data_IF_426191000853
#
_entry.id   IF_426191000853
#
_cell.length_a   1.000
_cell.length_b   1.000
_cell.length_c   1.000
_cell.angle_alpha   90.00
_cell.angle_beta   90.00
_cell.angle_gamma   90.00
#
_symmetry.space_group_name_H-M   'P 1'
#
loop_
_entity.id
_entity.type
_entity.pdbx_description
1 polymer ?
#
# COMPACT_ATOMS: atom_id res chain seq x y z
N UNK A 1 9.97 31.48 -20.41
CA UNK A 1 9.57 32.77 -21.16
C UNK A 1 8.63 33.38 -21.59
N UNK A 2 7.50 34.34 -21.81
CA UNK A 2 6.55 34.84 -23.00
C UNK A 2 7.20 35.24 -23.83
N UNK A 3 6.73 35.28 -25.42
CA UNK A 3 7.24 36.20 -26.17
C UNK A 3 6.10 37.10 -27.08
N UNK A 4 5.38 37.99 -27.35
CA UNK A 4 4.66 38.74 -28.45
C UNK A 4 5.38 38.57 -29.46
N UNK A 5 4.72 38.55 -30.17
CA UNK A 5 5.01 39.04 -32.26
C UNK A 5 3.76 39.82 -32.48
N UNK A 6 4.59 41.06 -32.59
CA UNK A 6 3.50 41.76 -33.47
C UNK A 6 3.86 42.18 -34.80
N UNK A 7 2.90 42.04 -35.45
CA UNK A 7 2.55 42.38 -37.38
C UNK A 7 2.34 43.65 -37.03
N UNK A 8 2.38 44.36 -38.19
CA UNK A 8 1.44 45.77 -38.69
C UNK A 8 1.79 46.28 -39.86
N UNK A 9 0.98 46.73 -40.25
CA UNK A 9 0.64 47.21 -41.98
C UNK A 9 -0.01 48.19 -41.72
N UNK A 10 0.49 49.67 -42.20
CA UNK A 10 -0.64 50.98 -42.21
C UNK A 10 -1.52 50.74 -41.23
N UNK A 11 -3.21 50.73 -41.17
CA UNK A 11 -3.57 50.40 -40.20
C UNK A 11 -4.26 48.91 -39.78
N UNK A 12 -3.53 48.36 -40.41
CA UNK A 12 -3.97 46.84 -39.67
C UNK A 12 -2.62 46.32 -38.38
N UNK A 13 -3.09 45.82 -37.71
CA UNK A 13 -1.80 45.32 -36.40
C UNK A 13 -2.81 43.51 -36.15
N UNK A 14 -1.67 42.72 -36.06
CA UNK A 14 -1.96 41.64 -35.44
C UNK A 14 -0.97 41.06 -34.10
N UNK A 15 -1.16 40.47 -33.37
CA UNK A 15 -0.71 39.87 -32.31
C UNK A 15 -0.57 38.16 -31.53
N UNK A 16 0.27 37.53 -31.71
CA UNK A 16 0.40 36.11 -31.26
C UNK A 16 1.06 36.01 -30.06
N UNK A 17 0.80 35.69 -28.94
CA UNK A 17 1.65 35.06 -27.38
C UNK A 17 1.90 34.10 -27.79
N UNK A 18 3.50 33.56 -27.75
CA UNK A 18 4.27 31.95 -27.36
C UNK A 18 4.75 31.93 -26.17
N UNK A 19 4.12 31.54 -25.44
CA UNK A 19 5.43 30.46 -24.14
C UNK A 19 6.29 29.72 -24.66
N UNK A 20 7.09 29.59 -24.36
CA UNK A 20 8.34 28.42 -23.81
C UNK A 20 8.83 28.05 -22.34
N UNK A 21 8.47 27.11 -21.58
CA UNK A 21 8.94 26.52 -20.85
C UNK A 21 10.59 26.85 -20.74
N UNK A 22 10.84 27.76 -19.48
CA UNK A 22 12.30 27.55 -19.26
C UNK A 22 12.78 27.10 -18.04
N UNK A 23 13.56 26.33 -18.11
CA UNK A 23 13.90 24.78 -17.32
C UNK A 23 15.69 24.81 -17.12
N UNK A 24 15.33 25.48 -15.32
CA UNK A 24 16.76 25.43 -15.38
C UNK A 24 17.51 24.17 -14.75
N UNK A 25 18.51 23.90 -14.91
CA UNK A 25 19.02 22.86 -14.95
C UNK A 25 19.30 22.14 -13.78
N UNK A 26 18.09 22.06 -12.70
CA UNK A 26 18.08 21.93 -11.44
C UNK A 26 17.39 20.44 -10.86
N UNK A 27 17.18 19.78 -10.53
CA UNK A 27 16.37 18.66 -9.97
C UNK A 27 16.10 19.05 -8.26
N UNK A 28 14.54 19.18 -8.34
CA UNK A 28 14.10 19.22 -7.38
C UNK A 28 13.65 18.23 -6.26
N UNK A 29 14.85 17.88 -4.96
CA UNK A 29 14.66 16.85 -4.29
C UNK A 29 13.90 17.47 -3.06
N UNK A 30 13.24 16.11 -2.29
CA UNK A 30 11.69 17.15 -1.26
C UNK A 30 11.99 15.48 -0.47
N UNK A 31 11.67 16.02 0.55
CA UNK A 31 12.22 15.07 1.57
C UNK A 31 10.88 15.44 2.88
N UNK A 32 10.07 14.11 2.98
CA UNK A 32 9.56 14.11 3.79
C UNK A 32 9.15 13.13 5.11
N UNK A 33 9.21 13.92 5.64
CA UNK A 33 9.30 12.82 7.22
C UNK A 33 7.85 12.79 7.94
N UNK A 34 7.25 11.86 7.71
CA UNK A 34 5.81 11.51 8.61
C UNK A 34 6.17 11.25 10.21
N UNK A 35 5.08 11.57 11.10
CA UNK A 35 4.85 11.02 11.81
C UNK A 35 2.98 11.18 12.35
N UNK A 36 2.86 10.35 13.89
CA UNK A 36 1.54 11.16 14.72
C UNK A 36 1.71 11.49 16.54
N UNK A 37 1.42 12.00 16.55
CA UNK A 37 1.52 12.91 17.97
C UNK A 37 0.08 12.34 19.01
N UNK A 38 0.27 11.44 19.30
CA UNK A 38 -1.12 11.37 20.36
C UNK A 38 -1.17 12.02 21.51
N UNK A 39 -0.06 12.39 22.33
CA UNK A 39 0.31 12.73 23.62
C UNK A 39 1.82 13.70 23.44
N UNK A 40 1.70 14.84 24.40
CA UNK A 40 2.88 15.57 24.21
C UNK A 40 3.36 15.93 23.31
N UNK A 41 4.78 16.75 23.17
CA UNK A 41 5.36 17.08 22.35
C UNK A 41 6.72 16.41 21.53
N UNK A 42 6.52 16.92 20.60
CA UNK A 42 7.96 15.91 19.55
C UNK A 42 8.85 17.40 18.87
N UNK A 43 10.11 16.76 18.91
CA UNK A 43 11.36 17.50 18.21
C UNK A 43 11.88 16.71 17.00
N UNK A 44 10.76 17.10 15.72
CA UNK A 44 11.81 16.86 14.31
C UNK A 44 12.80 17.80 13.69
N UNK A 45 13.82 17.13 14.08
CA UNK A 45 15.18 18.05 13.33
C UNK A 45 14.62 17.68 11.77
N UNK A 46 15.58 18.73 11.20
CA UNK A 46 15.24 19.09 9.74
C UNK A 46 16.62 19.40 9.16
N UNK A 47 17.42 18.40 8.06
CA UNK A 47 18.68 18.84 7.73
C UNK A 47 18.35 18.95 6.20
N UNK A 48 18.99 20.60 5.97
CA UNK A 48 19.10 20.88 4.95
C UNK A 48 19.62 20.85 3.64
N UNK A 49 19.69 20.22 2.72
CA UNK A 49 20.54 19.72 1.41
C UNK A 49 21.16 20.46 1.36
N UNK A 50 22.97 20.06 1.17
CA UNK A 50 24.12 21.10 0.81
C UNK A 50 24.19 21.77 -0.28
N UNK A 51 23.61 21.32 -1.29
CA UNK A 51 23.96 21.80 -2.63
C UNK A 51 22.66 22.79 -3.07
N UNK A 52 22.12 23.22 -2.40
CA UNK A 52 20.58 24.21 -2.68
C UNK A 52 20.51 25.08 -3.69
N UNK A 53 20.11 25.65 -4.53
CA UNK A 53 19.88 26.78 -5.18
C UNK A 53 19.04 28.01 -4.25
N UNK A 54 19.37 28.64 -3.31
CA UNK A 54 18.93 29.32 -2.03
C UNK A 54 17.45 30.23 -2.47
N UNK A 55 17.21 30.55 -3.72
CA UNK A 55 16.41 31.40 -4.08
C UNK A 55 14.53 29.84 -5.00
N UNK A 56 15.12 28.76 -4.69
CA UNK A 56 14.23 27.75 -4.59
C UNK A 56 13.95 26.60 -3.62
N UNK A 57 12.97 26.32 -3.20
CA UNK A 57 12.68 25.79 -2.41
C UNK A 57 11.93 25.96 -1.65
N UNK A 58 11.76 25.87 -0.48
CA UNK A 58 11.00 25.69 0.75
C UNK A 58 10.71 24.25 2.19
N UNK A 59 10.03 24.95 3.29
CA UNK A 59 9.83 24.07 4.10
C UNK A 59 8.25 24.15 4.80
N UNK A 60 7.39 23.12 3.83
CA UNK A 60 5.78 23.08 4.53
C UNK A 60 5.82 22.25 5.83
N UNK A 61 4.79 22.53 6.83
CA UNK A 61 4.64 21.76 7.59
C UNK A 61 3.50 22.10 8.17
N UNK A 62 2.51 20.47 7.25
CA UNK A 62 0.92 20.34 7.43
C UNK A 62 0.78 19.36 8.42
N UNK A 63 -0.17 20.15 9.14
CA UNK A 63 -0.95 19.52 10.16
C UNK A 63 -2.46 18.59 10.04
N UNK A 64 -2.71 17.87 10.32
CA UNK A 64 -4.11 16.76 10.31
C UNK A 64 -4.31 16.39 11.34
N UNK A 65 -6.16 16.09 11.79
CA UNK A 65 -6.62 14.64 12.66
C UNK A 65 -6.32 13.75 11.56
N UNK A 66 -6.08 13.37 10.56
CA UNK A 66 -6.64 12.67 9.58
C UNK A 66 -4.77 12.04 9.06
N UNK A 67 -4.95 10.72 8.81
CA UNK A 67 -3.77 9.89 7.28
C UNK A 67 -4.06 10.46 6.20
N UNK A 68 -4.90 10.94 5.75
CA UNK A 68 -5.67 11.56 4.63
C UNK A 68 -4.65 12.41 3.92
N UNK A 69 -4.34 12.93 4.51
CA UNK A 69 -3.76 14.61 3.89
C UNK A 69 -2.54 13.90 2.81
N UNK A 70 -1.46 13.02 3.55
CA UNK A 70 -0.75 12.58 2.79
C UNK A 70 -0.88 11.44 1.27
N UNK A 71 -2.08 10.89 1.78
CA UNK A 71 -2.83 10.16 0.63
C UNK A 71 -3.34 11.29 -0.25
N UNK A 72 -3.43 12.29 0.11
CA UNK A 72 -3.70 13.30 -0.80
C UNK A 72 -2.98 13.81 -1.92
N UNK A 73 -1.96 14.40 -1.07
CA UNK A 73 -0.34 14.78 -2.18
C UNK A 73 0.19 13.32 -2.94
N UNK A 74 -0.25 12.54 -3.00
CA UNK A 74 0.38 11.32 -3.23
C UNK A 74 -0.62 11.00 -4.36
N UNK A 75 -1.63 11.35 -4.24
CA UNK A 75 -2.90 11.03 -4.95
C UNK A 75 -2.80 12.06 -6.01
N UNK A 76 -2.47 13.63 -5.89
CA UNK A 76 -2.27 14.77 -6.65
C UNK A 76 -1.46 14.34 -7.85
N UNK A 77 0.18 13.68 -6.67
CA UNK A 77 1.20 13.59 -7.77
C UNK A 77 0.83 12.71 -9.44
N UNK A 78 0.32 11.45 -8.58
CA UNK A 78 -0.07 10.16 -9.52
C UNK A 78 -0.64 10.79 -10.29
N UNK A 79 -1.54 11.62 -10.35
CA UNK A 79 -2.83 12.24 -11.72
C UNK A 79 -1.84 13.47 -12.58
N UNK A 80 -0.61 13.87 -12.05
CA UNK A 80 -0.27 14.98 -12.63
C UNK A 80 1.17 14.44 -13.31
N UNK A 81 1.76 13.03 -12.80
CA UNK A 81 2.94 12.84 -13.50
C UNK A 81 3.33 12.49 -15.05
N UNK A 82 4.29 13.01 -15.60
CA UNK A 82 4.65 13.37 -16.58
C UNK A 82 5.31 12.31 -17.52
N UNK A 83 5.57 11.05 -17.04
CA UNK A 83 5.71 9.90 -17.66
C UNK A 83 4.69 9.10 -17.56
N UNK A 84 4.55 8.21 -19.11
CA UNK A 84 3.45 8.11 -18.87
C UNK A 84 3.67 6.39 -19.52
N UNK A 85 4.45 5.39 -18.69
CA UNK A 85 4.83 3.89 -18.91
C UNK A 85 3.29 3.53 -18.51
N UNK A 86 3.62 1.76 -18.94
CA UNK A 86 2.52 0.67 -17.95
C UNK A 86 2.13 0.68 -16.74
N UNK A 87 3.71 0.77 -16.51
CA UNK A 87 3.66 0.86 -14.74
C UNK A 87 2.89 2.29 -14.32
N UNK A 88 2.91 3.27 -14.50
CA UNK A 88 2.31 4.68 -14.49
C UNK A 88 1.04 4.82 -14.32
N UNK A 89 0.91 4.23 -15.46
CA UNK A 89 -0.79 4.75 -15.63
C UNK A 89 -1.19 3.59 -15.22
N UNK A 90 -0.83 2.19 -14.47
CA UNK A 90 -1.45 1.20 -13.42
C UNK A 90 -1.71 2.18 -11.92
N UNK A 91 -0.31 2.78 -11.77
CA UNK A 91 -0.28 3.24 -10.57
C UNK A 91 -1.29 4.26 -10.38
N UNK A 92 -1.48 5.41 -11.48
CA UNK A 92 -2.62 6.53 -11.77
C UNK A 92 -4.02 5.78 -11.36
N UNK A 93 -4.31 4.76 -12.45
CA UNK A 93 -5.48 3.68 -12.15
C UNK A 93 -5.62 3.06 -10.59
N UNK A 94 -4.90 2.32 -10.17
CA UNK A 94 -4.93 1.82 -8.66
C UNK A 94 -4.95 3.64 -7.80
N UNK A 95 -4.66 4.21 -8.07
CA UNK A 95 -4.94 5.30 -6.96
C UNK A 95 -6.46 5.93 -7.27
N UNK A 96 -6.69 5.98 -8.32
CA UNK A 96 -8.18 6.10 -8.50
C UNK A 96 -9.23 5.44 -8.35
N UNK A 97 -8.78 4.27 -8.05
CA UNK A 97 -9.41 3.22 -7.84
C UNK A 97 -9.75 2.63 -6.16
N UNK A 98 -8.60 3.09 -5.78
CA UNK A 98 -8.48 3.24 -4.04
C UNK A 98 -9.08 3.98 -3.29
N UNK A 99 -8.34 5.31 -3.80
CA UNK A 99 -8.72 6.61 -2.85
C UNK A 99 -9.86 7.71 -3.84
N UNK A 100 -10.40 7.73 -4.75
CA UNK A 100 -10.82 8.22 -5.58
C UNK A 100 -12.37 8.85 -3.66
N UNK A 101 -13.05 7.86 -3.77
CA UNK A 101 -14.22 7.47 -2.82
C UNK A 101 -14.31 8.73 -1.73
N UNK A 102 -13.16 8.39 -0.83
CA UNK A 102 -12.19 8.52 0.25
C UNK A 102 -12.01 10.40 0.23
N UNK A 103 -10.93 10.59 -0.70
CA UNK A 103 -10.88 11.55 -0.91
C UNK A 103 -11.65 13.13 -1.42
N UNK A 104 -13.08 12.49 -2.17
CA UNK A 104 -14.45 13.00 -2.11
C UNK A 104 -14.86 13.32 -1.42
N UNK A 105 -15.12 12.10 -0.40
CA UNK A 105 -16.56 12.49 0.52
C UNK A 105 -15.50 13.57 1.77
N UNK A 106 -14.08 13.72 1.92
CA UNK A 106 -13.55 14.44 2.85
C UNK A 106 -13.33 15.90 2.25
N UNK A 107 -13.87 15.76 0.59
CA UNK A 107 -13.19 17.58 0.19
C UNK A 107 -11.96 17.37 -0.20
N UNK A 108 -11.26 16.98 -0.48
CA UNK A 108 -9.57 17.16 -0.35
C UNK A 108 -9.47 18.53 -1.12
N UNK A 109 -8.56 19.36 -1.10
CA UNK A 109 -8.18 20.27 -1.64
C UNK A 109 -7.24 19.84 -2.84
N UNK A 110 -7.88 20.47 -4.08
CA UNK A 110 -6.97 20.42 -5.46
C UNK A 110 -7.19 18.85 -6.24
N UNK A 111 -8.33 18.06 -5.69
CA UNK A 111 -8.91 17.57 -6.31
C UNK A 111 -9.17 17.79 -8.11
N UNK A 112 -8.61 17.03 -9.15
CA UNK A 112 -9.39 16.84 -10.39
C UNK A 112 -10.96 16.92 -10.16
N UNK A 113 -11.76 16.93 -10.96
CA UNK A 113 -13.34 16.87 -11.59
C UNK A 113 -13.45 15.03 -11.26
N UNK A 114 -14.69 14.69 -10.58
CA UNK A 114 -15.10 12.85 -11.57
C UNK A 114 -14.74 12.60 -12.65
N UNK A 115 -15.29 13.57 -13.63
CA UNK A 115 -15.14 13.37 -14.93
C UNK A 115 -13.78 13.29 -15.51
N UNK A 116 -12.89 14.55 -15.07
CA UNK A 116 -11.63 14.43 -14.98
C UNK A 116 -11.06 13.33 -14.71
N UNK A 117 -11.29 12.86 -13.62
CA UNK A 117 -10.31 11.63 -13.12
C UNK A 117 -10.94 10.28 -14.24
N UNK A 118 -12.04 10.35 -14.28
CA UNK A 118 -12.53 9.24 -14.83
C UNK A 118 -12.43 8.89 -16.43
N UNK A 119 -12.25 10.56 -16.52
CA UNK A 119 -11.51 10.34 -18.41
C UNK A 119 -10.09 9.81 -18.29
N UNK A 120 -9.35 10.47 -17.29
CA UNK A 120 -7.50 9.91 -17.00
C UNK A 120 -7.70 8.52 -17.33
N UNK A 121 -8.59 7.89 -16.31
CA UNK A 121 -8.69 6.36 -16.30
C UNK A 121 -8.97 5.68 -17.45
N UNK A 122 -9.99 6.12 -18.64
CA UNK A 122 -10.65 5.83 -19.49
C UNK A 122 -9.03 5.65 -20.79
N UNK A 123 -8.63 6.75 -20.75
CA UNK A 123 -7.72 6.70 -21.65
C UNK A 123 -6.13 5.95 -21.21
N UNK A 124 -6.43 5.93 -20.09
CA UNK A 124 -4.76 5.53 -19.48
C UNK A 124 -5.31 3.56 -19.85
N UNK A 125 -6.69 3.08 -19.44
CA UNK A 125 -7.27 1.57 -19.93
C UNK A 125 -6.44 1.37 -21.41
N UNK A 126 -7.05 2.57 -22.43
CA UNK A 126 -6.98 2.01 -23.90
C UNK A 126 -5.70 2.28 -24.07
N UNK A 127 -4.74 3.24 -23.32
CA UNK A 127 -3.20 3.06 -24.18
C UNK A 127 -2.72 1.75 -23.58
N UNK A 128 -3.27 1.20 -22.13
CA UNK A 128 -2.76 -0.15 -21.82
C UNK A 128 -3.29 -1.42 -22.53
N UNK A 129 -4.16 -1.45 -23.07
CA UNK A 129 -4.46 -2.52 -23.93
C UNK A 129 -4.15 -2.44 -25.92
N UNK A 130 -3.98 -1.26 -26.06
CA UNK A 130 -2.80 -0.79 -27.47
C UNK A 130 -1.14 -1.52 -27.06
N UNK A 131 -0.83 -1.57 -25.07
CA UNK A 131 0.71 -1.87 -24.75
C UNK A 131 1.11 -3.27 -24.70
N UNK A 132 -0.52 -4.21 -25.25
CA UNK A 132 -0.89 -5.67 -24.54
C UNK A 132 -0.04 -6.66 -25.52
N UNK A 133 1.28 -7.35 -25.61
CA UNK A 133 1.66 -7.99 -26.04
C UNK A 133 0.79 -9.04 -26.64
N UNK A 134 1.15 -9.85 -27.28
CA UNK A 134 0.45 -11.34 -27.91
C UNK A 134 0.79 -12.56 -27.45
N UNK A 135 1.81 -12.95 -25.76
CA UNK A 135 1.56 -13.48 -24.72
C UNK A 135 0.80 -12.81 -23.88
N UNK A 136 -0.14 -11.92 -23.89
CA UNK A 136 -0.78 -11.27 -22.90
C UNK A 136 0.25 -10.51 -22.04
N UNK A 137 0.65 -10.52 -21.92
CA UNK A 137 2.03 -9.44 -20.78
C UNK A 137 2.07 -8.30 -21.27
N UNK A 138 2.91 -7.53 -20.53
CA UNK A 138 2.94 -6.13 -21.03
C UNK A 138 4.26 -5.52 -20.86
N UNK A 139 4.99 -4.24 -21.82
CA UNK A 139 6.21 -3.82 -22.21
C UNK A 139 6.04 -2.76 -21.36
N UNK A 140 7.05 -2.03 -20.94
CA UNK A 140 6.93 -0.24 -20.55
C UNK A 140 6.55 0.91 -21.16
N UNK A 141 7.09 0.68 -21.99
CA UNK A 141 6.80 1.94 -23.17
C UNK A 141 5.93 1.88 -24.58
N UNK A 142 6.29 0.46 -25.59
CA UNK A 142 6.44 -0.13 -26.60
C UNK A 142 5.53 -1.44 -26.73
N UNK A 143 5.00 -2.00 -27.30
CA UNK A 143 4.41 -3.11 -27.68
C UNK A 143 5.16 -3.80 -28.84
N UNK A 144 5.69 -5.36 -28.84
CA UNK A 144 6.34 -5.88 -29.05
C UNK A 144 7.91 -5.98 -28.52
N UNK A 145 8.05 -5.09 -27.96
CA UNK A 145 9.57 -5.13 -26.25
C UNK A 145 8.83 -6.30 -25.57
N UNK A 146 10.05 -6.44 -25.00
CA UNK A 146 9.54 -7.97 -24.25
C UNK A 146 8.78 -7.60 -22.64
N UNK A 147 7.67 -8.66 -22.61
CA UNK A 147 6.99 -8.46 -21.41
C UNK A 147 7.46 -8.85 -20.02
N UNK A 148 7.25 -7.78 -19.13
CA UNK A 148 7.62 -8.09 -17.95
C UNK A 148 7.28 -8.70 -16.66
N UNK A 149 7.48 -9.31 -15.79
CA UNK A 149 6.62 -10.75 -15.54
C UNK A 149 6.01 -9.79 -14.14
N UNK A 150 7.13 -8.91 -13.22
CA UNK A 150 6.34 -8.08 -12.61
C UNK A 150 5.42 -7.17 -12.91
N UNK A 151 5.82 -6.81 -14.13
CA UNK A 151 5.05 -5.36 -14.73
C UNK A 151 3.58 -6.00 -14.84
N UNK A 152 3.85 -7.36 -15.76
CA UNK A 152 2.49 -8.00 -16.15
C UNK A 152 1.40 -7.91 -15.11
N UNK A 153 1.92 -8.74 -13.76
CA UNK A 153 1.34 -9.16 -12.55
C UNK A 153 1.00 -7.33 -12.07
N UNK A 154 1.76 -6.84 -12.04
CA UNK A 154 1.13 -5.30 -11.70
C UNK A 154 -0.16 -4.26 -12.56
N UNK A 155 0.18 -4.45 -13.67
CA UNK A 155 -0.63 -4.11 -14.55
C UNK A 155 -2.17 -4.58 -14.52
N UNK A 156 -2.13 -6.05 -14.39
CA UNK A 156 -3.38 -6.79 -14.10
C UNK A 156 -3.59 -6.58 -12.91
N UNK A 157 -3.32 -6.27 -11.76
CA UNK A 157 -4.06 -5.82 -10.62
C UNK A 157 -4.55 -4.47 -10.79
N UNK A 158 -3.90 -3.52 -11.49
CA UNK A 158 -4.35 -2.41 -11.26
C UNK A 158 -6.19 -2.32 -12.19
N UNK A 159 -5.79 -3.10 -13.84
CA UNK A 159 -7.13 -3.55 -14.70
C UNK A 159 -7.86 -3.94 -13.94
N UNK A 160 -8.01 -5.34 -13.14
CA UNK A 160 -8.93 -6.18 -12.14
C UNK A 160 -9.54 -5.01 -10.86
N UNK A 161 -8.97 -4.13 -10.58
CA UNK A 161 -8.96 -3.52 -9.48
C UNK A 161 -10.06 -2.26 -9.53
N UNK A 162 -10.00 -1.33 -11.26
CA UNK A 162 -10.54 -0.78 -12.10
C UNK A 162 -11.95 -1.52 -12.03
N UNK A 163 -11.35 -2.75 -12.65
CA UNK A 163 -13.07 -3.28 -13.29
C UNK A 163 -14.15 -3.88 -11.68
N UNK A 164 -13.66 -4.18 -10.75
CA UNK A 164 -14.34 -3.74 -9.36
C UNK A 164 -15.03 -2.99 -9.28
N UNK A 165 -14.35 -1.23 -9.50
CA UNK A 165 -15.16 0.00 -9.53
C UNK A 165 -15.62 0.38 -10.61
N UNK A 166 -16.32 -0.77 -11.35
CA UNK A 166 -17.33 -0.24 -12.40
C UNK A 166 -16.83 0.13 -13.71
N UNK A 167 -15.67 0.65 -13.55
CA UNK A 167 -14.22 0.77 -15.04
C UNK A 167 -14.78 -0.16 -16.36
N UNK A 168 -15.34 0.24 -17.19
CA UNK A 168 -15.28 -0.65 -18.55
C UNK A 168 -13.60 -0.85 -19.23
N UNK A 169 -13.42 -2.18 -18.54
CA UNK A 169 -12.43 -2.68 -18.90
C UNK A 169 -12.33 -4.15 -19.45
N UNK A 170 -11.65 -3.81 -20.91
CA UNK A 170 -11.39 -5.05 -21.75
C UNK A 170 -11.63 -6.51 -21.44
N UNK A 171 -12.68 -7.22 -21.68
CA UNK A 171 -13.07 -8.62 -21.23
C UNK A 171 -11.52 -10.05 -21.92
N UNK A 172 -11.54 -9.62 -23.33
CA UNK A 172 -10.08 -9.92 -24.11
C UNK A 172 -8.53 -9.92 -23.77
N UNK A 173 -8.18 -8.48 -23.47
CA UNK A 173 -7.25 -7.85 -22.24
C UNK A 173 -7.14 -8.65 -21.07
N UNK A 174 -8.24 -8.47 -20.31
CA UNK A 174 -8.15 -9.66 -19.11
C UNK A 174 -8.15 -10.97 -19.41
N UNK A 175 -8.29 -11.17 -20.30
CA UNK A 175 -8.12 -13.25 -20.57
C UNK A 175 -7.13 -13.25 -20.89
N UNK A 176 -6.09 -12.56 -22.06
CA UNK A 176 -5.10 -12.56 -21.77
C UNK A 176 -3.80 -12.84 -20.44
N UNK A 177 -4.25 -11.63 -20.17
CA UNK A 177 -3.58 -11.14 -18.83
C UNK A 177 -3.95 -12.43 -17.97
N UNK A 178 -4.62 -12.74 -17.78
CA UNK A 178 -4.87 -13.94 -16.81
C UNK A 178 -4.21 -15.12 -17.70
N UNK A 179 -4.29 -16.01 -18.54
CA UNK A 179 -3.19 -16.57 -19.22
C UNK A 179 -1.90 -16.58 -18.86
N UNK A 180 -1.09 -15.31 -19.13
CA UNK A 180 0.10 -15.02 -18.67
C UNK A 180 0.52 -14.68 -17.16
N UNK A 181 -0.48 -15.09 -16.39
CA UNK A 181 -0.20 -14.82 -14.72
C UNK A 181 -0.66 -16.18 -14.52
N UNK A 182 -1.50 -17.32 -15.43
CA UNK A 182 -0.69 -18.79 -15.30
C UNK A 182 0.57 -19.22 -15.15
N UNK A 183 1.21 -18.68 -15.97
CA UNK A 183 2.63 -19.27 -16.77
C UNK A 183 4.15 -17.99 -15.71
N UNK A 184 3.41 -17.13 -15.63
CA UNK A 184 4.26 -16.17 -14.85
C UNK A 184 6.09 -16.61 -14.46
N UNK A 185 5.85 -17.96 -14.02
CA UNK A 185 7.01 -18.71 -13.98
C UNK A 185 8.13 -18.76 -15.17
N UNK A 186 7.57 -19.51 -16.39
CA UNK A 186 7.84 -19.25 -17.33
C UNK A 186 8.39 -18.09 -17.97
N UNK A 187 7.99 -17.11 -17.64
CA UNK A 187 8.54 -15.73 -18.06
C UNK A 187 9.78 -15.28 -17.38
N UNK A 188 10.51 -15.71 -16.26
CA UNK A 188 11.75 -15.44 -15.23
C UNK A 188 12.78 -16.06 -15.35
N UNK A 189 13.48 -14.64 -16.16
CA UNK A 189 15.18 -15.06 -16.58
C UNK A 189 15.80 -15.27 -14.97
N UNK A 190 17.09 -15.86 -16.07
CA UNK A 190 17.96 -16.67 -14.86
C UNK A 190 18.42 -14.89 -13.75
N UNK A 191 18.60 -14.33 -13.97
CA UNK A 191 18.68 -13.21 -13.02
C UNK A 191 18.26 -12.58 -11.77
N UNK A 192 16.72 -13.47 -12.39
CA UNK A 192 15.53 -12.91 -10.94
C UNK A 192 16.15 -14.00 -9.65
N UNK A 193 16.26 -13.36 -8.61
CA UNK A 193 16.29 -14.19 -7.36
C UNK A 193 15.15 -14.71 -6.83
N UNK A 194 15.39 -15.94 -6.12
CA UNK A 194 14.33 -16.88 -5.64
C UNK A 194 13.11 -16.37 -4.99
N UNK A 195 13.84 -15.31 -4.38
CA UNK A 195 12.88 -14.38 -3.11
C UNK A 195 11.81 -13.54 -4.46
N UNK A 196 12.55 -13.19 -5.10
CA UNK A 196 11.56 -11.76 -6.07
C UNK A 196 10.72 -12.98 -7.12
N UNK A 197 11.40 -14.30 -7.39
CA UNK A 197 10.57 -15.26 -8.33
C UNK A 197 9.53 -15.62 -7.27
N UNK A 198 9.08 -15.82 -6.10
CA UNK A 198 8.34 -15.97 -4.75
C UNK A 198 7.26 -14.55 -4.28
N UNK A 199 8.00 -13.54 -4.41
CA UNK A 199 7.11 -12.31 -4.40
C UNK A 199 6.57 -12.29 -5.62
N UNK A 200 6.55 -12.14 -7.03
CA UNK A 200 5.70 -12.23 -8.41
C UNK A 200 4.88 -13.26 -8.38
N UNK A 201 5.16 -15.02 -8.26
CA UNK A 201 3.95 -15.68 -8.24
C UNK A 201 3.03 -15.35 -7.59
N UNK A 202 3.60 -15.19 -5.66
CA UNK A 202 2.33 -15.03 -5.43
C UNK A 202 1.49 -13.65 -5.05
N UNK A 203 2.04 -12.89 -5.86
CA UNK A 203 0.92 -11.62 -6.30
C UNK A 203 0.04 -12.07 -7.93
N UNK A 204 0.88 -12.89 -8.39
CA UNK A 204 0.26 -13.71 -9.51
C UNK A 204 -1.08 -14.03 -9.50
N UNK A 205 -1.04 -15.54 -8.14
CA UNK A 205 -1.96 -16.10 -7.47
C UNK A 205 -2.73 -15.45 -6.73
N UNK A 206 -2.69 -14.06 -6.03
CA UNK A 206 -3.52 -13.13 -5.49
C UNK A 206 -4.52 -12.48 -6.99
N UNK A 207 -3.50 -11.90 -7.53
CA UNK A 207 -4.08 -11.07 -8.51
C UNK A 207 -5.13 -12.57 -10.08
N UNK A 208 -4.60 -13.03 -9.96
CA UNK A 208 -5.79 -14.63 -10.63
C UNK A 208 -6.48 -14.82 -9.21
N UNK A 209 -6.89 -14.65 -7.97
CA UNK A 209 -8.29 -14.95 -7.24
C UNK A 209 -9.26 -13.93 -7.26
N UNK A 210 -8.26 -12.51 -7.53
CA UNK A 210 -9.51 -11.32 -7.75
C UNK A 210 -10.29 -11.85 -9.42
N UNK A 211 -9.84 -11.77 -10.58
CA UNK A 211 -10.51 -12.44 -11.60
C UNK A 211 -11.02 -14.12 -11.34
N UNK A 212 -11.50 -14.66 -9.98
CA UNK A 212 -11.99 -16.13 -10.60
C UNK A 212 -11.22 -17.01 -10.34
N UNK A 213 -10.12 -16.83 -10.64
CA UNK A 213 -9.12 -18.40 -10.46
C UNK A 213 -7.97 -18.16 -9.57
N UNK A 214 -8.68 -19.52 -8.40
CA UNK A 214 -8.21 -19.41 -7.63
C UNK A 214 -7.05 -20.57 -7.40
N UNK A 215 -6.25 -20.69 -7.66
CA UNK A 215 -4.97 -21.54 -7.51
C UNK A 215 -4.57 -21.98 -5.89
N UNK A 216 -5.30 -22.46 -4.80
CA UNK A 216 -4.87 -22.75 -3.50
C UNK A 216 -3.72 -24.04 -3.61
N UNK A 217 -3.75 -24.24 -4.48
CA UNK A 217 -2.55 -26.00 -4.66
C UNK A 217 -1.09 -25.42 -5.08
N UNK A 218 -1.32 -24.47 -6.52
CA UNK A 218 0.03 -23.36 -6.84
C UNK A 218 0.73 -22.51 -5.39
N UNK A 219 -0.16 -22.13 -4.63
CA UNK A 219 -0.47 -21.22 -3.73
C UNK A 219 0.44 -22.27 -2.13
N UNK A 220 0.12 -22.99 -2.12
CA UNK A 220 0.50 -24.81 -1.35
C UNK A 220 1.86 -25.06 -1.51
N UNK A 221 2.23 -25.24 -2.93
CA UNK A 221 3.33 -25.98 -3.32
C UNK A 221 4.76 -25.26 -3.18
N UNK A 222 3.99 -23.26 -3.05
CA UNK A 222 4.60 -22.46 -3.21
C UNK A 222 5.51 -22.38 -1.51
N UNK A 223 4.59 -22.40 -0.61
CA UNK A 223 4.88 -22.39 0.88
C UNK A 223 5.57 -23.60 1.13
N UNK A 224 5.20 -24.21 0.32
CA UNK A 224 6.36 -25.85 0.95
C UNK A 224 7.58 -25.91 0.26
N UNK A 225 7.34 -25.74 -1.32
CA UNK A 225 9.13 -25.60 -1.31
C UNK A 225 10.37 -24.29 -0.95
N UNK A 226 9.53 -22.88 -0.64
CA UNK A 226 10.47 -22.34 0.24
C UNK A 226 10.94 -22.97 1.74
N UNK A 227 10.06 -24.16 2.10
CA UNK A 227 10.50 -24.18 3.49
C UNK A 227 9.34 -24.13 4.47
N UNK A 228 8.37 -23.21 4.10
CA UNK A 228 7.39 -22.57 5.47
C UNK A 228 7.55 -21.32 5.11
N UNK A 229 6.12 -20.35 5.30
CA UNK A 229 6.15 -19.25 5.74
C UNK A 229 6.97 -17.97 6.19
N UNK A 230 7.99 -18.72 7.41
CA UNK A 230 9.06 -18.38 7.47
C UNK A 230 10.14 -17.55 7.09
N UNK A 231 10.43 -18.41 5.62
CA UNK A 231 11.56 -18.43 4.46
C UNK A 231 11.07 -17.87 3.16
N UNK A 232 9.80 -17.36 3.05
CA UNK A 232 8.91 -16.45 2.63
C UNK A 232 8.98 -15.11 2.23
N UNK A 233 9.48 -13.73 1.54
CA UNK A 233 9.96 -12.52 2.05
C UNK A 233 8.51 -11.89 2.31
N UNK A 234 8.48 -10.93 3.08
CA UNK A 234 7.36 -10.58 3.22
C UNK A 234 5.99 -10.64 2.71
N UNK A 235 6.39 -9.68 1.68
CA UNK A 235 5.35 -9.34 0.31
C UNK A 235 4.89 -10.58 -0.20
N UNK A 236 5.85 -11.64 -0.65
CA UNK A 236 4.95 -13.11 -0.92
C UNK A 236 4.32 -13.89 0.27
N UNK A 237 4.35 -13.44 1.54
CA UNK A 237 3.30 -13.47 2.86
C UNK A 237 2.17 -13.41 2.63
N UNK A 238 2.12 -11.69 2.50
CA UNK A 238 1.14 -10.70 2.16
C UNK A 238 0.00 -11.66 1.23
N UNK A 239 0.69 -11.35 0.11
CA UNK A 239 -0.16 -11.85 -1.52
C UNK A 239 -0.84 -12.91 -0.65
N UNK A 240 -0.33 -14.41 -0.22
CA UNK A 240 -0.65 -15.73 -0.13
C UNK A 240 -1.97 -15.51 0.92
N UNK A 241 -1.34 -14.59 1.96
CA UNK A 241 -2.66 -14.82 3.16
C UNK A 241 -3.88 -14.04 2.32
N UNK A 242 -3.47 -13.05 1.45
CA UNK A 242 -4.43 -12.68 0.55
C UNK A 242 -5.23 -13.71 -0.54
N UNK A 243 -4.64 -14.57 -1.05
CA UNK A 243 -4.85 -15.60 -1.98
C UNK A 243 -5.58 -17.22 -0.97
N UNK A 244 -5.11 -17.40 0.08
CA UNK A 244 -5.43 -19.04 0.71
C UNK A 244 -6.97 -18.56 1.38
N UNK A 245 -7.64 -19.79 1.18
CA UNK A 245 -8.89 -19.25 2.27
C UNK A 245 -8.56 -19.49 3.78
N UNK A 246 -9.21 -18.41 4.43
CA UNK A 246 -8.70 -18.49 6.28
C UNK A 246 -9.17 -19.82 6.43
N UNK A 247 -8.23 -20.12 7.30
CA UNK A 247 -7.69 -21.47 7.91
C UNK A 247 -9.35 -21.32 9.05
N UNK A 248 -10.09 -22.19 8.84
CA UNK A 248 -11.27 -22.17 9.92
C UNK A 248 -9.96 -22.89 11.15
N UNK A 249 -10.62 -22.07 12.41
CA UNK A 249 -9.69 -22.62 13.30
C UNK A 249 -9.93 -23.67 13.78
N UNK A 250 -9.49 -25.12 13.85
CA UNK A 250 -9.42 -26.11 14.65
C UNK A 250 -9.90 -25.90 16.04
N UNK A 251 -10.98 -25.97 16.73
CA UNK A 251 -11.15 -26.31 17.77
C UNK A 251 -9.71 -26.73 18.98
N UNK A 252 -9.16 -26.45 19.69
CA UNK A 252 -8.47 -27.24 20.75
C UNK A 252 -8.50 -28.71 20.80
N UNK A 253 -7.62 -29.47 19.57
CA UNK A 253 -7.76 -31.15 19.89
C UNK A 253 -7.31 -30.89 21.14
N UNK A 254 -8.18 -31.62 22.11
CA UNK A 254 -7.75 -32.20 23.28
C UNK A 254 -6.38 -32.70 22.91
N UNK A 255 -5.60 -32.48 24.24
CA UNK A 255 -4.24 -33.43 24.76
C UNK A 255 -4.60 -34.50 24.66
N UNK A 256 -4.21 -35.73 23.93
CA UNK A 256 -4.38 -36.74 24.95
C UNK A 256 -3.22 -37.22 25.70
N UNK A 257 -3.36 -36.95 26.95
CA UNK A 257 -2.26 -37.42 27.89
C UNK A 257 -2.61 -38.37 28.43
N UNK A 258 -1.47 -38.84 27.25
CA UNK A 258 -0.82 -39.86 27.49
C UNK A 258 -0.33 -40.39 28.47
N UNK A 259 -0.38 -39.89 29.90
CA UNK A 259 0.14 -40.32 31.44
C UNK A 259 -1.02 -40.91 32.39
N UNK A 260 -1.09 -41.60 32.37
CA UNK A 260 -2.06 -42.44 33.52
C UNK A 260 -0.83 -43.49 34.57
N UNK A 261 0.05 -43.31 34.96
CA UNK A 261 0.73 -44.36 35.37
C UNK A 261 0.42 -44.45 36.82
N UNK A 262 -0.31 -45.81 36.93
CA UNK A 262 -1.46 -45.84 38.18
C UNK A 262 -0.46 -45.51 39.79
N UNK A 263 -1.26 -44.79 40.40
CA UNK A 263 -1.04 -44.79 41.88
C UNK A 263 -2.27 -45.42 42.57
N UNK A 264 -2.10 -46.57 43.17
CA UNK A 264 -3.19 -47.06 43.78
C UNK A 264 -3.80 -46.21 45.34
N UNK A 265 -5.10 -45.94 45.35
CA UNK A 265 -5.98 -45.07 46.82
C UNK A 265 -5.75 -46.16 48.05
N UNK A 266 -4.95 -44.97 48.55
CA UNK A 266 -5.34 -44.62 50.03
C UNK A 266 -6.43 -44.02 51.04
N UNK A 267 -7.18 -45.04 51.44
CA UNK A 267 -8.35 -43.89 52.47
C UNK A 267 -7.38 -43.40 53.81
N UNK A 268 -7.67 -42.19 54.22
CA UNK A 268 -8.06 -41.79 55.36
C UNK A 268 -8.64 -42.38 56.57
N UNK A 269 -8.43 -42.93 57.63
CA UNK A 269 -9.91 -43.25 59.13
C UNK A 269 -10.55 -41.83 59.51
N UNK A 270 -11.42 -41.90 59.84
CA UNK A 270 -11.69 -40.56 60.52
C UNK A 270 -11.51 -40.45 62.20
N UNK A 271 -12.00 -39.14 62.69
CA UNK A 271 -11.91 -39.00 63.99
C UNK A 271 -10.57 -38.94 65.17
N UNK A 272 -10.53 -38.29 65.84
CA UNK A 272 -11.45 -37.41 66.79
C UNK A 272 -10.97 -35.81 66.93
N UNK A 273 -11.57 -34.84 67.24
CA UNK A 273 -11.80 -33.59 67.79
C UNK A 273 -10.74 -33.17 68.29
N UNK A 274 -10.10 -32.05 68.61
CA UNK A 274 -9.72 -30.80 69.60
C UNK A 274 -10.54 -29.41 69.06
N UNK A 275 -10.79 -28.18 69.69
CA UNK A 275 -10.68 -26.77 69.69
C UNK A 275 -10.08 -26.04 70.73
N UNK A 276 -10.76 -24.38 70.86
CA UNK A 276 -10.40 -23.53 69.51
C UNK A 276 -9.03 -22.09 70.02
N UNK A 277 -9.17 -21.45 69.40
CA UNK A 277 -8.63 -20.02 69.10
C UNK A 277 -8.91 -19.30 67.42
N UNK A 278 -9.87 -18.81 67.48
CA UNK A 278 -10.18 -16.87 67.91
C UNK A 278 -8.61 -16.09 68.10
N UNK A 279 -8.27 -15.12 67.48
CA UNK A 279 -9.07 -14.45 66.28
C UNK A 279 -7.79 -13.71 65.58
N UNK A 280 -8.27 -12.26 64.51
CA UNK A 280 -9.33 -11.68 64.11
C UNK A 280 -9.63 -11.13 62.72
N UNK A 281 -10.31 -9.93 62.13
CA UNK A 281 -10.07 -9.45 61.05
C UNK A 281 -10.22 -7.92 61.49
N UNK A 282 -10.40 -6.81 60.64
CA UNK A 282 -10.44 -6.71 59.07
C UNK A 282 -9.67 -5.59 58.64
N UNK A 283 -9.67 -5.50 56.87
CA UNK A 283 -9.49 -4.82 55.78
C UNK A 283 -9.54 -2.82 56.40
N UNK A 284 -8.66 -2.45 56.03
CA UNK A 284 -8.99 -0.79 55.84
C UNK A 284 -8.83 -0.10 54.31
N UNK A 285 -8.92 0.84 53.76
CA UNK A 285 -8.69 1.20 52.55
C UNK A 285 -8.66 2.98 52.80
N UNK A 286 -7.86 3.44 52.15
CA UNK A 286 -7.90 4.79 52.07
C UNK A 286 -7.25 5.09 50.46
N UNK A 287 -7.72 6.23 49.80
CA UNK A 287 -7.01 7.26 49.23
C UNK A 287 -6.74 7.86 49.32
N UNK A 288 -5.51 9.29 49.06
CA UNK A 288 -5.16 9.97 49.36
C UNK A 288 -5.34 11.35 47.91
N UNK A 289 -5.68 12.74 48.57
CA UNK A 289 -5.54 13.87 47.78
C UNK A 289 -5.09 14.59 48.63
N UNK A 290 -4.81 16.31 47.79
CA UNK A 290 -4.47 17.10 48.39
C UNK A 290 -2.80 18.29 48.11
N UNK A 291 -2.84 19.33 48.53
CA UNK A 291 -1.10 19.78 48.70
C UNK A 291 -0.93 20.21 47.03
N UNK A 292 -0.30 21.25 46.98
CA UNK A 292 -0.93 22.38 47.17
C UNK A 292 0.32 23.14 48.47
N UNK A 293 1.58 23.64 48.45
CA UNK A 293 2.25 24.47 47.61
C UNK A 293 3.12 25.25 47.87
N UNK A 294 4.19 25.76 46.46
CA UNK A 294 4.78 26.96 46.99
C UNK A 294 5.27 27.05 45.27
N UNK A 295 5.78 28.62 45.32
CA UNK A 295 6.12 29.11 44.14
C UNK A 295 8.04 29.40 44.55
N UNK A 296 8.81 29.71 43.56
CA UNK A 296 9.90 30.69 43.88
C UNK A 296 10.46 30.99 42.24
N UNK A 297 11.11 31.70 42.23
CA UNK A 297 11.41 32.36 40.74
C UNK A 297 13.36 33.03 40.42
N UNK A 298 13.23 33.18 39.64
CA UNK A 298 14.96 33.71 38.73
C UNK A 298 15.56 32.14 38.97
N UNK A 299 16.26 32.94 37.26
CA UNK A 299 16.30 33.80 36.40
C UNK A 299 16.21 33.45 35.08
#
# INVERSE_FOLDING_TARGET
ARFQVLGASGKASDAAELALPVWTPATTEAFATYGVLDAGAMRQPVELPGKVVTQFGGLEVTTSSTQLQALTDAFLYLMTYPFECSEQRSSRILSVAALRDVLSAFQAKGLPSAAAMESRVLGDLERLESLQNGDGGFAFWERGRPSWPYLTVYVTHALVRAKAKGYAVSPTMLSNAQSYLREVENHFEPFYPKEVRWAISSFALYTRKLMGDVDVAKARRLIATAGGVDKLPMEANGWLLGTLPARARRPPSARRSSDTRSIKSRKPRARRTSRPRMATAPICCCLRTAGSTRSCSSR
#
